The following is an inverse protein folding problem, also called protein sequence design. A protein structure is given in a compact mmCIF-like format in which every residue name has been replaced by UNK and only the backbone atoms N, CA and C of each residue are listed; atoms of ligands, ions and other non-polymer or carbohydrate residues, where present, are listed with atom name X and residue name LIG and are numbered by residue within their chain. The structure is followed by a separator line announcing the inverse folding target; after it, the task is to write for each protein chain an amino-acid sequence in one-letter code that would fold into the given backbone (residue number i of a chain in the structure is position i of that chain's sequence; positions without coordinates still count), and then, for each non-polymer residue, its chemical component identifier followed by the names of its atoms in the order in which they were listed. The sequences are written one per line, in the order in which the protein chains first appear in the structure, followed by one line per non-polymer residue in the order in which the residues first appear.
data_IF_220114752160
#
_entry.id   IF_220114752160
#
_cell.length_a   1.000
_cell.length_b   1.000
_cell.length_c   1.000
_cell.angle_alpha   90.00
_cell.angle_beta   90.00
_cell.angle_gamma   90.00
#
_symmetry.space_group_name_H-M   'P 1'
#
loop_
_entity.id
_entity.type
_entity.pdbx_description
1 polymer ?
#
# COMPACT_ATOMS: atom_id res chain seq x y z
N UNK A 1 -11.45 12.72 -9.01
CA UNK A 1 -10.04 12.09 -10.34
C UNK A 1 -9.33 11.25 -9.41
N UNK A 2 -9.66 9.71 -10.07
CA UNK A 2 -9.24 8.56 -8.99
C UNK A 2 -7.47 8.66 -9.50
N UNK A 3 -6.30 8.45 -8.12
CA UNK A 3 -5.17 8.51 -8.68
C UNK A 3 -4.83 7.13 -8.73
N UNK A 4 -4.50 7.07 -9.52
CA UNK A 4 -4.07 5.36 -9.99
C UNK A 4 -2.99 5.04 -9.08
N UNK A 5 -2.87 4.52 -8.14
CA UNK A 5 -1.99 3.88 -6.66
C UNK A 5 -0.74 3.26 -8.17
N UNK A 6 -0.06 3.59 -9.03
CA UNK A 6 1.25 3.06 -9.45
C UNK A 6 2.11 2.63 -8.99
N UNK A 7 2.81 1.27 -8.90
CA UNK A 7 3.61 0.70 -8.69
C UNK A 7 4.73 1.06 -8.16
N UNK A 8 5.42 1.93 -9.35
CA UNK A 8 6.38 3.47 -9.25
C UNK A 8 6.40 4.26 -7.91
N UNK A 9 5.48 4.41 -7.50
CA UNK A 9 4.75 5.21 -6.26
C UNK A 9 5.58 4.80 -5.16
N UNK A 10 5.02 3.67 -5.07
CA UNK A 10 5.54 2.98 -3.38
C UNK A 10 7.23 2.58 -3.38
N UNK A 11 7.45 2.23 -4.87
CA UNK A 11 9.12 1.58 -5.04
C UNK A 11 9.91 2.77 -4.48
N UNK A 12 9.96 4.03 -5.55
CA UNK A 12 9.98 5.41 -5.38
C UNK A 12 10.16 5.76 -3.68
N UNK A 13 9.21 5.99 -2.82
CA UNK A 13 9.01 6.30 -1.49
C UNK A 13 9.71 5.39 -1.49
N UNK A 14 10.46 4.14 -1.03
CA UNK A 14 11.08 3.27 -0.26
C UNK A 14 12.55 3.41 -0.62
N UNK A 15 12.78 3.77 -2.34
CA UNK A 15 14.02 4.05 -2.87
C UNK A 15 14.18 5.67 -1.77
N UNK A 16 13.66 6.22 -1.56
CA UNK A 16 13.56 7.94 -1.33
C UNK A 16 14.18 7.74 0.19
N UNK A 17 13.04 6.80 1.29
CA UNK A 17 13.33 6.48 2.70
C UNK A 17 14.73 6.26 2.42
N UNK A 18 15.46 5.11 2.00
CA UNK A 18 16.69 4.56 2.16
C UNK A 18 17.95 5.45 1.70
N UNK A 19 17.83 6.41 0.90
CA UNK A 19 18.76 7.63 0.37
C UNK A 19 18.95 8.24 1.81
N UNK A 20 17.55 8.87 2.08
CA UNK A 20 17.12 9.84 3.37
C UNK A 20 18.33 8.81 5.21
N UNK A 21 17.83 8.18 4.93
CA UNK A 21 18.60 7.24 5.66
C UNK A 21 19.75 7.16 6.23
N UNK A 22 20.12 6.51 4.87
CA UNK A 22 21.55 6.73 4.35
C UNK A 22 22.93 8.02 4.86
N UNK A 23 21.29 9.44 4.25
CA UNK A 23 22.24 10.74 4.62
C UNK A 23 22.03 10.97 6.02
N UNK A 24 21.13 10.73 7.13
CA UNK A 24 21.46 10.88 8.48
C UNK A 24 22.31 9.88 8.98
N UNK A 25 22.49 8.65 8.53
CA UNK A 25 23.77 8.06 9.10
C UNK A 25 24.98 8.04 8.97
N UNK A 26 25.27 9.32 8.12
CA UNK A 26 26.59 10.20 7.55
C UNK A 26 27.51 10.59 9.04
N UNK A 27 26.33 11.25 9.88
CA UNK A 27 26.95 11.43 10.70
C UNK A 27 27.57 13.36 10.65
N UNK A 28 27.61 14.19 9.79
CA UNK A 28 28.02 15.46 9.85
C UNK A 28 27.04 16.39 9.36
N UNK A 29 26.00 15.86 9.97
CA UNK A 29 24.86 17.04 10.01
C UNK A 29 24.37 17.76 10.65
N UNK A 30 23.75 19.27 10.20
CA UNK A 30 23.08 19.99 10.99
C UNK A 30 21.67 19.89 11.51
N UNK A 31 21.54 19.96 12.54
CA UNK A 31 19.91 20.07 13.54
C UNK A 31 19.08 20.40 12.66
N UNK A 32 19.08 21.49 11.95
CA UNK A 32 18.31 21.99 10.92
C UNK A 32 17.96 21.22 9.92
N UNK A 33 19.08 20.24 9.31
CA UNK A 33 18.56 19.89 7.72
C UNK A 33 18.33 18.41 8.80
N UNK A 34 18.87 17.53 10.09
CA UNK A 34 18.37 16.76 10.71
C UNK A 34 16.77 16.40 10.76
N UNK A 35 15.98 17.96 11.24
CA UNK A 35 14.77 18.18 11.55
C UNK A 35 13.81 18.17 10.12
N UNK A 36 14.44 18.80 9.11
CA UNK A 36 14.31 18.60 7.09
C UNK A 36 13.83 16.88 7.32
N UNK A 37 15.17 16.19 7.23
CA UNK A 37 14.86 14.71 6.99
C UNK A 37 13.89 14.25 7.54
N UNK A 38 13.71 14.26 9.15
CA UNK A 38 12.90 13.76 9.61
C UNK A 38 11.70 13.95 9.19
N UNK A 39 11.11 14.88 9.09
CA UNK A 39 10.01 15.38 8.51
C UNK A 39 9.67 14.93 7.20
N UNK A 40 10.74 14.92 6.06
CA UNK A 40 10.79 14.28 4.96
C UNK A 40 10.27 12.62 5.02
N UNK A 41 10.81 12.25 6.04
CA UNK A 41 11.19 11.12 6.47
C UNK A 41 9.42 10.29 6.83
N UNK A 42 9.22 10.66 7.90
CA UNK A 42 7.31 10.63 8.02
C UNK A 42 6.52 10.61 7.45
N UNK A 43 6.65 11.74 6.03
CA UNK A 43 5.96 11.98 5.31
C UNK A 43 6.17 10.55 4.25
N UNK A 44 7.15 10.34 3.76
CA UNK A 44 7.32 9.31 3.04
C UNK A 44 6.72 8.01 3.34
N UNK A 45 7.06 7.73 4.51
CA UNK A 45 6.33 6.76 5.55
C UNK A 45 4.70 6.64 5.75
N UNK A 46 4.14 8.16 5.85
CA UNK A 46 2.71 8.24 6.21
C UNK A 46 2.34 7.07 4.28
N UNK A 47 2.60 7.94 3.34
CA UNK A 47 2.91 7.72 1.90
C UNK A 47 2.24 6.16 1.76
N UNK A 48 3.72 5.70 2.01
CA UNK A 48 3.94 3.92 1.97
C UNK A 48 2.52 3.44 2.64
N UNK A 49 2.35 3.68 3.96
CA UNK A 49 1.21 3.39 4.88
C UNK A 49 0.37 3.13 4.42
N UNK A 50 -0.55 4.83 3.57
CA UNK A 50 -1.48 4.72 2.85
C UNK A 50 -1.92 3.38 1.58
N UNK A 51 -0.74 3.63 0.84
CA UNK A 51 -0.38 2.92 -0.32
C UNK A 51 -0.78 1.47 -0.01
N UNK A 52 -0.14 1.02 1.18
CA UNK A 52 -0.88 -0.38 1.28
C UNK A 52 -2.15 -0.74 1.71
N UNK A 53 -2.35 0.44 2.52
CA UNK A 53 -3.82 -0.13 2.99
C UNK A 53 -4.84 0.13 1.88
N UNK A 54 -4.26 0.70 0.75
CA UNK A 54 -5.48 0.85 -0.39
C UNK A 54 -5.11 -0.54 -1.05
N UNK A 55 -3.84 -1.07 -1.30
CA UNK A 55 -3.84 -2.28 -1.34
C UNK A 55 -4.21 -3.59 -1.15
N UNK A 56 -4.56 -3.33 0.22
CA UNK A 56 -5.07 -4.05 0.91
C UNK A 56 -7.07 -4.41 1.24
N UNK A 57 -7.28 -2.81 1.04
CA UNK A 57 -8.65 -2.87 0.79
C UNK A 57 -8.99 -3.47 -0.52
N UNK A 58 -8.11 -3.43 -1.66
CA UNK A 58 -8.51 -3.86 -2.88
C UNK A 58 -8.31 -5.50 -3.09
N UNK A 59 -7.14 -6.06 -2.65
CA UNK A 59 -7.38 -7.46 -2.35
C UNK A 59 -8.82 -8.24 -0.97
N UNK A 60 -9.06 -7.22 -0.39
CA UNK A 60 -10.18 -7.73 0.38
C UNK A 60 -11.56 -7.45 -0.60
N UNK A 61 -12.18 -6.65 -1.36
CA UNK A 61 -12.92 -6.18 -2.58
C UNK A 61 -13.17 -7.44 -3.18
N UNK A 62 -11.78 -7.39 -3.70
CA UNK A 62 -11.81 -8.99 -4.71
C UNK A 62 -11.96 -10.20 -4.43
N UNK A 63 -11.36 -10.53 -3.00
CA UNK A 63 -11.54 -11.86 -2.47
C UNK A 63 -13.00 -11.73 -2.03
N UNK A 64 -13.88 -11.10 -1.80
CA UNK A 64 -15.40 -10.80 -1.26
C UNK A 64 -15.96 -10.98 -2.54
N UNK A 65 -15.52 -10.71 -3.58
CA UNK A 65 -16.03 -10.63 -4.75
C UNK A 65 -16.15 -12.14 -5.46
N UNK A 66 -14.81 -12.48 -5.06
CA UNK A 66 -14.48 -14.61 -5.90
C UNK A 66 -15.26 -14.92 -5.14
N UNK A 67 -15.45 -15.15 -3.47
CA UNK A 67 -16.95 -15.93 -2.94
C UNK A 67 -17.92 -16.18 -2.95
N UNK A 68 -18.61 -14.51 -3.57
CA UNK A 68 -19.57 -14.24 -3.65
C UNK A 68 -20.06 -15.08 -5.27
N UNK A 69 -19.39 -15.10 -5.81
CA UNK A 69 -19.36 -15.91 -7.29
C UNK A 69 -19.78 -17.67 -7.21
N UNK A 70 -20.04 -17.79 -6.17
CA UNK A 70 -19.08 -19.80 -5.83
C UNK A 70 -20.52 -20.18 -5.17
N UNK A 71 -21.54 -19.57 -4.98
CA UNK A 71 -22.53 -19.90 -4.44
C UNK A 71 -24.34 -20.33 -4.64
N UNK A 72 -23.55 -20.18 -6.46
CA UNK A 72 -25.20 -20.11 -7.46
C UNK A 72 -24.97 -21.74 -8.20
N UNK A 73 -24.15 -22.67 -8.02
CA UNK A 73 -24.66 -23.72 -8.43
C UNK A 73 -24.21 -25.00 -7.86
N UNK A 74 -25.83 -25.43 -7.02
CA UNK A 74 -26.50 -26.51 -7.25
C UNK A 74 -27.72 -26.27 -7.07
N UNK A 75 -28.16 -26.46 -8.80
CA UNK A 75 -29.37 -26.79 -8.99
C UNK A 75 -30.41 -27.50 -8.33
N UNK A 76 -31.47 -27.51 -8.70
CA UNK A 76 -32.43 -28.34 -8.16
C UNK A 76 -32.51 -29.97 -8.94
N UNK A 77 -32.16 -30.86 -8.24
CA UNK A 77 -32.84 -32.09 -9.33
C UNK A 77 -34.14 -32.32 -8.74
N UNK A 78 -35.35 -31.41 -9.43
CA UNK A 78 -36.27 -31.84 -9.25
C UNK A 78 -36.37 -33.23 -9.93
N UNK A 79 -37.35 -34.05 -9.73
CA UNK A 79 -38.15 -35.44 -10.25
C UNK A 79 -37.30 -36.82 -9.43
N UNK A 80 -37.88 -37.86 -8.89
CA UNK A 80 -39.85 -38.11 -9.39
C UNK A 80 -39.83 -38.94 -7.92
N UNK A 81 -41.40 -39.12 -7.61
CA UNK A 81 -41.78 -40.64 -7.29
C UNK A 81 -41.89 -40.40 -5.68
#
# INVERSE_FOLDING_TARGET
MAKTVSKNNFEDSITQLDKLVSEMESGDMPLERSLELFEKGINLTNECQKLLSEAELKIETLSQKSTSKNNNQITGVENEQ
#
